data_IF_250328808304
#
_entry.id   IF_250328808304
#
_cell.length_a   1.000
_cell.length_b   1.000
_cell.length_c   1.000
_cell.angle_alpha   90.00
_cell.angle_beta   90.00
_cell.angle_gamma   90.00
#
_symmetry.space_group_name_H-M   'P 1'
#
loop_
_entity.id
_entity.type
_entity.pdbx_description
1 polymer ?
#
# COMPACT_ATOMS: atom_id res chain seq x y z
N UNK A 1 -10.41 40.26 3.37
CA UNK A 1 -9.54 39.56 2.88
C UNK A 1 -10.59 38.22 2.62
N UNK A 2 -10.45 38.10 1.36
CA UNK A 2 -11.42 36.42 0.78
C UNK A 2 -10.05 35.39 0.83
N UNK A 3 -10.03 34.84 2.12
CA UNK A 3 -9.29 33.47 1.73
C UNK A 3 -9.77 32.13 1.20
N UNK A 4 -9.97 32.36 -0.22
CA UNK A 4 -10.60 31.15 -0.88
C UNK A 4 -9.29 29.55 -0.32
N UNK A 5 -9.74 29.17 0.24
CA UNK A 5 -9.38 27.74 0.53
C UNK A 5 -8.75 26.74 -1.04
N UNK A 6 -7.88 27.02 -1.42
CA UNK A 6 -7.34 26.45 -2.86
C UNK A 6 -7.26 25.22 -2.86
N UNK A 7 -8.27 23.73 -2.99
CA UNK A 7 -7.67 22.83 -3.45
C UNK A 7 -6.37 22.50 -3.72
N UNK A 8 -5.28 21.41 -3.44
CA UNK A 8 -4.47 20.85 -3.51
C UNK A 8 -4.52 20.12 -5.13
N UNK A 9 -4.17 21.09 -6.29
CA UNK A 9 -4.57 20.51 -7.65
C UNK A 9 -2.94 20.75 -8.24
N UNK A 10 -2.38 19.41 -8.65
CA UNK A 10 -1.08 19.05 -9.33
C UNK A 10 -1.70 19.77 -10.97
N UNK A 11 0.03 19.99 -11.55
CA UNK A 11 0.12 20.95 -13.07
C UNK A 11 -0.04 19.78 -13.80
N UNK A 12 -0.86 19.35 -14.64
CA UNK A 12 -1.25 18.80 -15.52
C UNK A 12 -0.18 18.56 -16.30
N UNK A 13 0.06 17.85 -17.69
CA UNK A 13 1.34 17.84 -18.85
C UNK A 13 0.84 18.88 -19.64
N UNK A 14 -0.35 18.75 -20.27
CA UNK A 14 -1.09 19.95 -20.90
C UNK A 14 -1.08 21.23 -20.32
N UNK A 15 -0.85 21.58 -19.39
CA UNK A 15 -0.84 22.70 -18.45
C UNK A 15 0.85 23.44 -18.33
N UNK A 16 1.50 22.41 -18.49
CA UNK A 16 3.00 22.31 -18.85
C UNK A 16 3.43 22.72 -20.07
N UNK A 17 2.74 22.11 -20.90
CA UNK A 17 2.99 22.69 -22.56
C UNK A 17 2.13 23.63 -22.70
N UNK A 18 1.38 24.42 -22.31
CA UNK A 18 0.63 25.80 -22.55
C UNK A 18 1.84 26.55 -21.60
N UNK A 19 2.56 26.30 -20.55
CA UNK A 19 3.53 27.26 -19.60
C UNK A 19 4.40 27.63 -20.62
N UNK A 20 5.27 26.29 -20.95
CA UNK A 20 6.23 26.48 -22.59
C UNK A 20 5.93 27.32 -23.31
N UNK A 21 4.81 26.90 -23.98
CA UNK A 21 4.33 27.86 -24.94
C UNK A 21 4.50 29.65 -24.60
N UNK A 22 3.49 30.16 -23.95
CA UNK A 22 3.45 31.07 -23.20
C UNK A 22 5.07 31.82 -22.98
N UNK A 23 5.88 31.41 -22.48
CA UNK A 23 7.06 31.57 -22.34
C UNK A 23 8.36 31.93 -23.11
N UNK A 24 8.16 31.18 -24.72
CA UNK A 24 8.62 31.14 -25.77
C UNK A 24 7.71 32.66 -26.38
N UNK A 25 7.43 33.02 -25.96
CA UNK A 25 6.16 34.44 -26.72
C UNK A 25 6.45 35.85 -25.32
N UNK A 26 7.15 35.40 -24.81
CA UNK A 26 7.69 36.53 -23.58
C UNK A 26 6.98 37.03 -22.58
N UNK A 27 5.66 36.56 -22.60
CA UNK A 27 4.61 36.87 -21.54
C UNK A 27 5.17 37.18 -19.90
N UNK A 28 4.40 38.13 -19.07
CA UNK A 28 4.67 38.28 -18.16
C UNK A 28 4.15 36.94 -17.26
N UNK A 29 4.52 36.82 -15.92
CA UNK A 29 4.61 35.76 -15.04
C UNK A 29 3.03 35.35 -14.83
N UNK A 30 2.22 36.47 -14.67
CA UNK A 30 0.97 37.05 -14.34
C UNK A 30 0.43 36.44 -15.42
N UNK A 31 0.51 36.92 -16.30
CA UNK A 31 -0.39 36.76 -17.64
C UNK A 31 -0.35 34.87 -17.72
N UNK A 32 0.58 34.63 -17.48
CA UNK A 32 0.49 33.37 -17.71
C UNK A 32 0.00 32.25 -16.73
N UNK A 33 -0.15 32.78 -15.61
CA UNK A 33 -0.55 32.29 -14.46
C UNK A 33 -2.56 32.33 -15.05
N UNK A 34 -3.13 33.34 -14.93
CA UNK A 34 -4.10 33.40 -15.53
C UNK A 34 -4.92 32.82 -16.43
N UNK A 35 -4.08 32.58 -17.81
CA UNK A 35 -4.50 31.94 -18.60
C UNK A 35 -4.22 30.91 -18.66
N UNK A 36 -3.33 29.98 -17.84
CA UNK A 36 -3.52 28.75 -17.74
C UNK A 36 -4.49 28.15 -16.34
N UNK A 37 -4.74 29.26 -15.57
CA UNK A 37 -5.78 29.31 -14.68
C UNK A 37 -5.28 28.72 -13.67
N UNK A 38 -4.21 29.09 -13.25
CA UNK A 38 -3.22 28.83 -11.83
C UNK A 38 -2.64 29.61 -10.64
N UNK A 39 -2.47 29.57 -9.79
CA UNK A 39 -1.75 30.93 -8.60
C UNK A 39 -0.52 31.35 -9.56
N UNK A 40 -0.21 32.71 -9.66
CA UNK A 40 1.62 32.95 -9.39
C UNK A 40 2.45 32.56 -8.61
N UNK A 41 1.96 32.03 -7.52
CA UNK A 41 3.06 31.12 -6.55
C UNK A 41 3.13 29.86 -7.29
N UNK A 42 2.13 28.98 -7.75
CA UNK A 42 1.93 27.72 -8.43
C UNK A 42 3.09 27.85 -9.49
N UNK A 43 3.25 29.01 -10.36
CA UNK A 43 4.16 29.00 -11.24
C UNK A 43 5.15 29.39 -11.14
N UNK A 44 5.60 30.21 -10.15
CA UNK A 44 6.74 30.29 -9.74
C UNK A 44 7.24 28.90 -8.84
N UNK A 45 6.80 28.54 -7.99
CA UNK A 45 6.99 27.28 -7.87
C UNK A 45 7.52 26.26 -8.69
N UNK A 46 7.17 25.71 -10.14
CA UNK A 46 6.93 25.19 -10.58
C UNK A 46 8.11 25.32 -11.76
N UNK A 47 8.14 26.58 -12.08
CA UNK A 47 9.78 27.09 -12.98
C UNK A 47 10.63 26.87 -11.46
N UNK A 48 10.91 27.37 -10.78
CA UNK A 48 12.15 26.98 -9.60
C UNK A 48 12.46 25.78 -9.25
N UNK A 49 12.01 24.17 -9.54
CA UNK A 49 12.05 22.95 -9.22
C UNK A 49 12.18 22.30 -10.91
N UNK A 50 11.73 22.78 -11.79
CA UNK A 50 11.26 22.18 -13.10
C UNK A 50 12.00 22.74 -14.15
N UNK A 51 12.61 24.53 -14.19
CA UNK A 51 13.05 24.77 -15.09
C UNK A 51 14.62 24.33 -15.18
N UNK A 52 15.46 24.28 -16.55
CA UNK A 52 16.99 24.07 -16.38
C UNK A 52 17.71 25.48 -17.00
N UNK A 53 18.86 25.68 -17.12
CA UNK A 53 19.66 27.06 -16.97
C UNK A 53 19.69 27.39 -18.68
N UNK A 54 19.22 26.28 -19.39
CA UNK A 54 18.31 26.78 -21.12
C UNK A 54 17.13 26.88 -21.29
N UNK A 55 16.33 26.95 -20.13
CA UNK A 55 14.97 27.28 -19.83
C UNK A 55 14.00 26.20 -19.83
N UNK A 56 12.37 26.44 -19.61
CA UNK A 56 11.96 25.73 -19.14
C UNK A 56 10.88 24.83 -20.42
N UNK A 57 11.41 23.56 -20.35
CA UNK A 57 10.86 22.33 -21.27
C UNK A 57 9.61 21.58 -20.21
N UNK A 58 8.38 21.10 -20.99
CA UNK A 58 7.55 21.00 -20.16
C UNK A 58 7.35 19.45 -20.27
N UNK A 59 7.86 18.80 -21.18
CA UNK A 59 8.36 17.21 -20.98
C UNK A 59 9.58 17.00 -20.00
N UNK A 60 10.69 17.05 -19.96
CA UNK A 60 11.45 17.32 -18.74
C UNK A 60 10.82 17.91 -17.30
N UNK A 61 9.76 18.53 -17.89
CA UNK A 61 9.86 19.44 -16.08
C UNK A 61 8.71 17.93 -16.12
N UNK A 62 7.72 17.30 -16.91
CA UNK A 62 6.94 16.64 -16.42
C UNK A 62 7.43 15.00 -16.22
N UNK A 63 8.78 14.51 -16.60
CA UNK A 63 9.40 13.73 -16.04
C UNK A 63 9.65 13.47 -14.90
N UNK A 64 10.70 15.14 -14.42
CA UNK A 64 11.20 15.11 -13.15
C UNK A 64 9.98 15.27 -12.30
N UNK A 65 8.52 15.72 -12.20
CA UNK A 65 7.85 15.71 -11.24
C UNK A 65 7.31 14.81 -10.85
N UNK A 66 6.93 13.75 -12.41
CA UNK A 66 7.08 11.95 -11.87
C UNK A 66 7.85 11.45 -11.21
N UNK A 67 9.03 11.30 -11.63
CA UNK A 67 10.35 10.84 -11.03
C UNK A 67 9.87 11.29 -9.20
N UNK A 68 9.75 12.73 -8.86
CA UNK A 68 9.68 13.05 -7.61
C UNK A 68 8.76 12.33 -6.75
N UNK A 69 7.27 11.78 -7.69
CA UNK A 69 6.11 11.54 -7.15
C UNK A 69 6.23 9.75 -7.05
N UNK A 70 6.79 9.36 -8.02
CA UNK A 70 7.66 7.83 -7.51
C UNK A 70 8.50 7.59 -6.44
N UNK A 71 9.80 8.46 -6.35
CA UNK A 71 10.44 8.00 -5.59
C UNK A 71 10.26 8.78 -4.06
N UNK A 72 9.30 9.83 -4.22
CA UNK A 72 8.72 10.37 -2.84
C UNK A 72 8.22 8.97 -1.52
N UNK A 73 8.82 9.53 -0.35
CA UNK A 73 8.99 8.31 0.46
C UNK A 73 7.66 8.53 1.00
N UNK A 74 7.03 7.25 1.13
CA UNK A 74 5.33 7.06 1.52
C UNK A 74 5.60 6.36 2.85
N UNK A 75 4.69 6.71 3.51
CA UNK A 75 4.80 6.06 5.00
C UNK A 75 3.74 4.64 4.67
N UNK A 76 5.06 4.05 5.16
CA UNK A 76 4.55 2.07 5.17
C UNK A 76 4.73 1.40 6.63
N UNK A 77 3.66 0.53 6.81
CA UNK A 77 3.51 0.05 8.25
C UNK A 77 4.76 -0.88 8.17
N UNK A 78 5.74 -1.11 7.82
CA UNK A 78 6.82 -2.27 7.15
C UNK A 78 7.38 -2.39 8.47
N UNK A 79 7.69 -3.89 9.00
CA UNK A 79 8.47 -4.00 10.39
C UNK A 79 8.95 -5.32 9.66
N UNK A 80 10.34 -5.65 10.33
CA UNK A 80 10.95 -6.69 9.66
C UNK A 80 9.90 -8.36 10.49
N UNK A 81 9.19 -7.76 11.94
CA UNK A 81 8.67 -8.80 12.75
C UNK A 81 7.60 -8.94 11.44
N UNK A 82 7.21 -8.45 10.85
CA UNK A 82 5.86 -8.80 9.90
C UNK A 82 5.92 -10.08 8.64
N UNK A 83 6.98 -10.25 8.09
CA UNK A 83 7.49 -10.76 7.68
C UNK A 83 7.27 -12.50 7.84
N UNK A 84 8.35 -13.17 9.20
CA UNK A 84 8.06 -13.97 8.99
C UNK A 84 6.76 -14.82 9.92
N UNK A 85 6.03 -14.23 10.43
CA UNK A 85 4.40 -14.13 10.61
C UNK A 85 3.79 -14.56 9.66
N UNK A 86 3.70 -13.64 8.46
CA UNK A 86 3.09 -13.97 6.94
C UNK A 86 3.47 -14.94 6.59
N UNK A 87 4.66 -15.40 6.77
CA UNK A 87 5.40 -16.79 5.87
C UNK A 87 5.01 -18.10 6.88
N UNK A 88 5.08 -17.83 7.92
CA UNK A 88 4.62 -18.48 8.99
C UNK A 88 3.37 -19.30 8.54
N UNK A 89 2.09 -18.11 8.88
CA UNK A 89 0.93 -18.31 8.67
C UNK A 89 0.42 -18.98 7.02
N UNK A 90 1.25 -18.40 5.98
CA UNK A 90 0.61 -18.64 5.19
C UNK A 90 1.42 -20.22 4.65
N UNK A 91 1.98 -20.94 5.13
CA UNK A 91 3.01 -22.74 4.87
C UNK A 91 2.06 -23.29 5.76
N UNK A 92 1.19 -22.84 6.91
CA UNK A 92 0.23 -23.34 7.46
C UNK A 92 -1.65 -23.00 6.57
N UNK A 93 -1.22 -22.46 5.38
CA UNK A 93 -2.91 -22.48 4.86
C UNK A 93 -3.36 -21.14 5.64
N UNK A 94 -3.09 -19.89 6.62
CA UNK A 94 -4.24 -19.39 7.53
C UNK A 94 -5.08 -17.89 5.86
N UNK A 95 -6.09 -17.69 6.44
CA UNK A 95 -6.76 -16.85 5.82
C UNK A 95 -6.08 -15.14 6.24
N UNK A 96 -6.19 -14.35 5.34
CA UNK A 96 -5.33 -12.66 6.06
C UNK A 96 -6.23 -12.56 7.47
N UNK A 97 -7.42 -12.56 7.80
CA UNK A 97 -7.84 -12.43 9.34
C UNK A 97 -6.81 -13.18 10.22
N UNK A 98 -6.63 -14.67 10.11
CA UNK A 98 -6.61 -15.51 11.13
C UNK A 98 -4.26 -15.11 11.23
N UNK A 99 -3.91 -14.43 10.35
CA UNK A 99 -2.53 -14.22 10.44
C UNK A 99 -2.79 -12.53 11.06
N UNK A 100 -3.66 -11.71 10.67
CA UNK A 100 -4.14 -10.59 11.32
C UNK A 100 -3.99 -10.88 13.20
N UNK A 101 -5.14 -11.77 13.16
CA UNK A 101 -5.45 -11.92 14.45
C UNK A 101 -4.67 -12.69 15.66
N UNK A 102 -3.21 -13.24 14.52
CA UNK A 102 -2.06 -13.92 15.59
C UNK A 102 -1.13 -12.86 15.62
N UNK A 103 -1.08 -11.57 14.26
CA UNK A 103 -0.34 -10.97 14.43
C UNK A 103 -1.08 -9.42 16.26
N UNK A 104 -1.71 -9.45 16.27
CA UNK A 104 -2.46 -8.97 17.67
C UNK A 104 -1.86 -9.64 18.80
N UNK A 105 -1.71 -11.00 18.59
CA UNK A 105 -1.00 -11.58 19.49
C UNK A 105 0.57 -11.36 19.69
N UNK A 106 0.81 -11.88 18.84
CA UNK A 106 2.58 -11.97 19.05
C UNK A 106 3.37 -10.43 18.67
N UNK A 107 2.54 -9.54 18.44
CA UNK A 107 3.19 -8.39 17.81
C UNK A 107 1.95 -7.01 17.79
N UNK A 108 1.34 -6.90 19.04
CA UNK A 108 0.23 -5.48 18.96
C UNK A 108 0.63 -4.31 18.49
N UNK A 109 1.24 -3.99 18.88
CA UNK A 109 2.05 -2.17 18.37
C UNK A 109 2.06 -2.34 17.25
N UNK A 110 2.58 -3.27 16.44
CA UNK A 110 3.12 -3.14 15.09
C UNK A 110 1.75 -3.92 14.17
N UNK A 111 0.64 -4.26 14.97
CA UNK A 111 -0.24 -5.65 14.62
C UNK A 111 -0.79 -4.80 13.04
N UNK A 112 -0.92 -5.33 11.83
CA UNK A 112 -1.22 -5.43 10.48
C UNK A 112 -2.79 -5.25 10.36
N UNK A 113 -3.61 -4.86 9.76
CA UNK A 113 -5.19 -5.19 9.38
C UNK A 113 -4.96 -6.63 8.46
N UNK A 114 -5.93 -7.03 8.53
CA UNK A 114 -6.18 -8.38 7.11
C UNK A 114 -6.07 -8.01 5.93
N UNK A 115 -6.68 -6.46 5.64
CA UNK A 115 -6.81 -6.38 4.25
C UNK A 115 -5.54 -5.96 4.32
N UNK A 116 -4.46 -5.16 4.85
CA UNK A 116 -3.16 -4.92 4.92
C UNK A 116 -2.38 -6.16 4.46
N UNK A 117 -2.52 -6.96 5.56
CA UNK A 117 -1.93 -8.43 5.16
C UNK A 117 -2.21 -8.62 3.61
N UNK A 118 -3.29 -8.98 3.34
CA UNK A 118 -4.03 -9.56 2.01
C UNK A 118 -3.03 -8.91 0.55
N UNK A 119 -2.87 -7.10 0.73
CA UNK A 119 -2.52 -6.67 -0.16
C UNK A 119 -0.89 -6.71 -0.11
N UNK A 120 -0.68 -6.79 1.12
CA UNK A 120 1.11 -7.63 0.83
C UNK A 120 1.65 -8.96 -0.05
N UNK A 121 0.56 -9.86 0.94
CA UNK A 121 0.57 -11.46 0.09
C UNK A 121 -0.04 -11.23 -1.87
N UNK A 122 -0.70 -10.55 -1.83
CA UNK A 122 -0.99 -10.02 -3.27
C UNK A 122 -0.14 -9.14 -3.84
N UNK A 123 0.85 -8.39 -3.44
CA UNK A 123 1.48 -7.59 -3.96
C UNK A 123 3.16 -8.57 -4.23
N UNK A 124 3.41 -9.26 -3.22
CA UNK A 124 4.11 -10.35 -3.14
C UNK A 124 4.32 -11.32 -3.99
N UNK A 125 2.88 -11.98 -4.61
CA UNK A 125 3.11 -12.92 -5.81
C UNK A 125 3.14 -12.40 -7.24
N UNK A 126 3.19 -11.19 -7.34
CA UNK A 126 3.25 -10.47 -8.33
C UNK A 126 4.85 -10.45 -8.70
N UNK A 127 5.73 -10.46 -7.68
CA UNK A 127 7.33 -10.40 -7.63
C UNK A 127 8.04 -11.72 -7.37
N UNK A 128 7.50 -12.33 -7.48
CA UNK A 128 8.29 -13.71 -7.34
C UNK A 128 7.33 -15.22 -7.54
N UNK A 129 7.33 -16.17 -8.35
CA UNK A 129 7.01 -17.64 -9.04
C UNK A 129 7.36 -18.62 -7.67
N UNK A 130 6.45 -19.63 -7.15
CA UNK A 130 6.47 -20.38 -6.52
C UNK A 130 5.09 -19.90 -4.96
N UNK A 131 4.52 -19.62 -5.05
CA UNK A 131 3.18 -19.42 -3.49
C UNK A 131 1.86 -20.04 -4.18
N UNK A 132 1.75 -20.66 -4.70
CA UNK A 132 -0.25 -21.01 -5.30
C UNK A 132 0.20 -22.26 -5.01
N UNK A 133 -0.13 -22.79 -3.63
CA UNK A 133 -0.89 -24.28 -3.40
C UNK A 133 -1.01 -24.36 -2.14
N UNK A 134 -2.18 -22.62 -1.75
CA UNK A 134 -2.75 -22.77 -0.96
C UNK A 134 -4.06 -21.51 -0.74
N UNK A 135 -4.01 -20.76 -1.84
CA UNK A 135 -5.31 -20.12 -2.15
C UNK A 135 -6.44 -21.08 -3.51
N UNK A 136 -6.84 -22.21 -3.76
CA UNK A 136 -8.08 -21.98 -4.33
C UNK A 136 -8.97 -22.15 -3.56
N UNK A 137 -9.54 -21.50 -2.91
CA UNK A 137 -11.69 -21.46 -2.33
C UNK A 137 -11.89 -20.27 -1.61
N UNK A 138 -11.37 -18.57 -2.32
CA UNK A 138 -12.29 -17.40 -1.99
C UNK A 138 -12.90 -17.18 -2.98
N UNK A 139 -12.52 -17.62 -4.09
CA UNK A 139 -13.06 -16.44 -5.35
C UNK A 139 -14.87 -17.59 -5.99
N UNK A 140 -14.46 -18.47 -5.19
CA UNK A 140 -16.04 -19.14 -5.83
C UNK A 140 -16.77 -19.72 -4.63
N UNK A 141 -17.96 -19.06 -4.00
CA UNK A 141 -18.51 -19.45 -2.89
C UNK A 141 -19.07 -21.02 -3.14
N UNK A 142 -18.05 -21.28 -2.13
CA UNK A 142 -18.93 -23.45 -1.89
C UNK A 142 -18.05 -23.91 -1.07
N UNK A 143 -18.28 -23.92 0.77
CA UNK A 143 -17.67 -24.82 1.18
C UNK A 143 -17.88 -26.11 0.75
N UNK A 144 -15.82 -26.64 0.71
CA UNK A 144 -16.22 -27.84 0.76
C UNK A 144 -14.99 -28.41 1.84
N UNK A 145 -15.23 -28.87 2.56
CA UNK A 145 -14.33 -29.23 3.72
C UNK A 145 -14.39 -31.11 3.25
N UNK A 146 -12.57 -30.72 2.61
CA UNK A 146 -12.33 -32.10 2.21
C UNK A 146 -11.27 -32.70 3.38
N UNK A 147 -12.10 -33.38 3.94
CA UNK A 147 -11.05 -34.62 4.56
C UNK A 147 -10.36 -35.60 4.07
N UNK A 148 -8.72 -35.10 4.37
CA UNK A 148 -7.90 -35.75 4.05
C UNK A 148 -7.59 -36.67 5.12
N UNK A 149 -8.11 -38.04 4.59
CA UNK A 149 -7.56 -39.63 5.44
C UNK A 149 -6.42 -39.32 5.06
N UNK A 150 -5.64 -39.07 5.92
CA UNK A 150 -4.06 -39.50 6.42
C UNK A 150 -4.57 -41.53 6.78
N UNK A 151 -4.52 -42.02 5.82
CA UNK A 151 -3.74 -42.92 6.15
C UNK A 151 -2.22 -43.34 6.84
N UNK A 152 -1.64 -43.37 7.72
CA UNK A 152 -0.71 -44.01 7.72
C UNK A 152 -0.43 -44.51 9.42
N UNK A 153 0.08 -45.50 9.80
CA UNK A 153 -0.41 -46.93 10.94
C UNK A 153 0.37 -46.32 12.04
N UNK A 154 -0.74 -46.70 13.15
CA UNK A 154 -0.17 -46.65 14.71
C UNK A 154 1.07 -46.81 14.66
N UNK A 155 1.83 -46.38 15.79
CA UNK A 155 3.09 -46.63 16.65
C UNK A 155 3.49 -45.61 17.57
N UNK A 156 3.09 -45.64 18.94
CA UNK A 156 3.28 -45.27 20.08
C UNK A 156 4.20 -43.99 20.16
N UNK A 157 3.75 -42.70 20.22
CA UNK A 157 4.22 -41.79 21.28
C UNK A 157 3.26 -40.70 22.25
N UNK A 158 3.49 -41.09 23.40
CA UNK A 158 2.21 -40.05 24.46
C UNK A 158 3.60 -38.61 24.46
N UNK A 159 3.19 -37.70 24.47
CA UNK A 159 3.84 -36.55 25.53
C UNK A 159 3.23 -35.36 24.99
N UNK A 160 2.45 -34.86 25.93
CA UNK A 160 2.23 -33.62 26.46
C UNK A 160 1.77 -31.89 25.72
N UNK A 161 0.65 -32.06 25.76
CA UNK A 161 0.78 -30.56 25.68
C UNK A 161 -1.34 -30.12 26.63
N UNK A 162 -0.83 -29.27 27.46
CA UNK A 162 -2.08 -29.26 28.45
C UNK A 162 -1.52 -27.52 28.90
N UNK A 163 -2.73 -26.88 27.88
CA UNK A 163 -3.18 -26.22 28.26
C UNK A 163 -4.80 -25.62 27.58
N UNK A 164 -5.74 -26.11 28.86
CA UNK A 164 -6.80 -26.21 28.86
C UNK A 164 -7.99 -25.00 28.46
N UNK A 165 -9.09 -24.98 28.64
CA UNK A 165 -10.13 -23.41 28.72
C UNK A 165 -10.76 -23.57 30.27
N UNK A 166 -10.30 -22.60 31.12
CA UNK A 166 -10.75 -22.05 31.84
C UNK A 166 -12.58 -21.92 31.68
N UNK A 167 -13.31 -22.66 32.36
CA UNK A 167 -14.96 -22.03 32.10
C UNK A 167 -14.45 -21.55 33.46
N UNK A 168 -14.80 -19.88 33.97
CA UNK A 168 -15.81 -19.72 34.52
C UNK A 168 -17.17 -19.46 34.39
N UNK A 169 -17.78 -20.18 35.06
CA UNK A 169 -19.43 -19.80 35.37
C UNK A 169 -19.87 -20.25 35.98
N UNK A 170 -20.75 -19.37 37.38
CA UNK A 170 -22.01 -20.14 38.28
C UNK A 170 -21.73 -20.35 39.54
N UNK A 171 -21.31 -19.18 40.67
CA UNK A 171 -22.10 -19.86 41.77
C UNK A 171 -23.56 -19.42 42.08
N UNK A 172 -24.09 -20.60 42.77
CA UNK A 172 -25.33 -19.81 43.72
C UNK A 172 -25.66 -21.17 44.20
N UNK A 173 -25.95 -20.78 45.48
CA UNK A 173 -26.04 -21.44 46.81
C UNK A 173 -24.83 -21.96 47.77
#
# INVERSE_FOLDING_TARGET
>A
MNTQTRQYRQLTQGQRYQIEALLRTDYMQKEIAVSVGISESALSRELSRNANDDGYGAESAHALASQRRVTATKFSKTDERHMPIIKKGLLLGWSSENISFRMKVEVPDIALSHTTVYKRVATNKVLGALCIRIYPALARGAAKVVSVRLGVSRSLAASIFPIGPQLLICGLV
#
